data_IF_131128259771
#
_entry.id   IF_131128259771
#
_cell.length_a   1.000
_cell.length_b   1.000
_cell.length_c   1.000
_cell.angle_alpha   90.00
_cell.angle_beta   90.00
_cell.angle_gamma   90.00
#
_symmetry.space_group_name_H-M   'P 1'
#
loop_
_entity.id
_entity.type
_entity.pdbx_description
1 polymer ?
#
# COMPACT_ATOMS: atom_id res chain seq x y z
N UNK A 1 -2.70 16.24 -13.39
CA UNK A 1 -3.32 16.85 -12.50
C UNK A 1 -4.22 15.65 -11.76
N UNK A 2 -3.72 15.64 -10.73
CA UNK A 2 -4.04 14.71 -9.66
C UNK A 2 -5.48 14.70 -8.83
N UNK A 3 -6.82 14.70 -8.67
CA UNK A 3 -7.48 15.26 -7.76
C UNK A 3 -7.17 15.20 -5.99
N UNK A 4 -6.78 16.04 -5.45
CA UNK A 4 -5.93 16.06 -4.16
C UNK A 4 -7.54 16.48 -3.24
N UNK A 5 -7.71 15.79 -2.04
CA UNK A 5 -8.70 15.82 -1.38
C UNK A 5 -8.21 16.20 0.07
N UNK A 6 -8.74 17.03 0.96
CA UNK A 6 -8.27 17.97 2.43
C UNK A 6 -9.73 17.37 3.22
N UNK A 7 -9.95 18.00 4.54
CA UNK A 7 -10.67 18.01 5.15
C UNK A 7 -11.46 19.09 4.55
N UNK A 8 -11.36 20.52 4.29
CA UNK A 8 -11.73 21.13 3.59
C UNK A 8 -12.21 21.79 2.62
N UNK A 9 -11.85 20.88 1.52
CA UNK A 9 -12.31 20.89 -0.06
C UNK A 9 -11.30 20.21 -0.73
N UNK A 10 -11.45 20.14 -1.81
CA UNK A 10 -10.45 19.56 -3.19
C UNK A 10 -9.83 20.44 -4.03
N UNK A 11 -8.51 20.19 -4.51
CA UNK A 11 -7.77 21.07 -5.45
C UNK A 11 -6.78 20.14 -6.13
N UNK A 12 -6.91 20.21 -7.72
CA UNK A 12 -5.85 20.00 -8.60
C UNK A 12 -4.61 19.78 -7.97
N UNK A 13 -3.92 19.04 -8.09
CA UNK A 13 -2.42 18.80 -8.23
C UNK A 13 -1.68 18.91 -9.45
N UNK A 14 -0.78 19.50 -9.69
CA UNK A 14 0.04 19.12 -10.40
C UNK A 14 0.82 17.83 -10.83
N UNK A 15 1.04 16.77 -12.05
CA UNK A 15 1.96 15.43 -11.47
C UNK A 15 2.90 15.50 -11.16
N UNK A 16 3.68 15.13 -10.65
CA UNK A 16 4.99 14.54 -10.38
C UNK A 16 5.13 15.18 -8.92
N UNK A 17 4.04 15.72 -8.53
CA UNK A 17 4.37 16.57 -7.43
C UNK A 17 4.03 15.49 -6.33
N UNK A 18 5.11 15.59 -5.11
CA UNK A 18 5.20 14.36 -3.66
C UNK A 18 4.10 15.12 -2.88
N UNK A 19 3.32 13.97 -2.19
CA UNK A 19 2.81 14.30 -0.98
C UNK A 19 3.29 14.29 -0.25
N UNK A 20 3.52 15.17 0.65
CA UNK A 20 4.16 15.37 2.22
C UNK A 20 3.30 16.02 3.48
N UNK A 21 2.02 15.66 3.34
CA UNK A 21 1.13 16.02 3.67
C UNK A 21 1.65 15.50 5.48
N UNK A 22 1.07 16.12 6.62
CA UNK A 22 1.67 16.12 7.80
C UNK A 22 0.19 16.55 8.47
N UNK A 23 -0.66 15.67 9.01
CA UNK A 23 -1.93 15.89 9.95
C UNK A 23 -1.21 15.80 11.18
N UNK A 24 -1.51 16.96 11.87
CA UNK A 24 -0.95 17.05 13.36
C UNK A 24 -2.06 17.61 14.10
N UNK A 25 -2.71 16.63 15.23
CA UNK A 25 -3.81 17.23 16.08
C UNK A 25 -2.97 17.33 17.77
N UNK A 26 -3.62 18.33 18.36
CA UNK A 26 -3.38 18.25 19.66
C UNK A 26 -4.23 17.77 20.52
N UNK A 27 -3.91 16.65 21.62
CA UNK A 27 -4.80 16.07 22.42
C UNK A 27 -4.92 17.02 23.29
N UNK A 28 -6.31 17.14 23.67
CA UNK A 28 -6.45 17.91 24.49
C UNK A 28 -6.05 17.96 26.41
N UNK A 29 -5.35 18.96 26.47
CA UNK A 29 -4.22 18.22 28.65
C UNK A 29 -5.42 19.38 29.64
N UNK A 30 -6.18 19.09 30.29
CA UNK A 30 -6.26 19.86 31.71
C UNK A 30 -5.08 20.66 31.93
N UNK A 31 -3.87 20.43 31.85
CA UNK A 31 -2.76 21.29 32.34
C UNK A 31 -3.00 22.52 31.45
N UNK A 32 -3.61 22.42 29.61
CA UNK A 32 -3.41 23.68 29.18
C UNK A 32 -1.86 23.60 28.26
N UNK A 33 -0.90 22.54 28.64
CA UNK A 33 0.73 22.79 27.70
C UNK A 33 0.15 22.03 26.52
N UNK A 34 0.97 22.33 25.40
CA UNK A 34 1.23 21.97 23.81
C UNK A 34 1.77 20.84 23.68
N UNK A 35 1.80 19.83 24.87
CA UNK A 35 3.11 18.61 25.16
C UNK A 35 2.69 17.21 24.32
N UNK A 36 1.46 17.05 23.55
CA UNK A 36 0.71 16.15 23.28
C UNK A 36 0.52 16.49 21.89
N UNK A 37 0.87 15.62 20.68
CA UNK A 37 0.50 15.85 19.52
C UNK A 37 0.53 13.99 18.85
N UNK A 38 -0.72 13.95 18.38
CA UNK A 38 -1.14 12.91 17.48
C UNK A 38 -0.95 13.19 16.03
N UNK A 39 -0.10 12.59 15.34
CA UNK A 39 0.79 12.46 14.27
C UNK A 39 0.26 11.67 12.79
N UNK A 40 -0.34 12.18 11.78
CA UNK A 40 -0.17 11.39 10.85
C UNK A 40 0.81 11.70 9.38
N UNK A 41 1.79 10.55 8.99
CA UNK A 41 2.69 11.00 7.92
C UNK A 41 2.22 9.71 7.17
N UNK A 42 2.94 10.43 6.05
CA UNK A 42 3.09 9.15 4.86
C UNK A 42 4.08 8.88 4.25
N UNK A 43 4.83 7.65 3.99
CA UNK A 43 6.71 7.47 3.34
C UNK A 43 5.83 6.90 2.26
N UNK A 44 5.87 7.92 0.80
CA UNK A 44 6.28 6.85 -0.15
C UNK A 44 7.05 6.40 -1.05
N UNK A 45 8.02 6.86 -0.65
CA UNK A 45 9.26 6.33 -0.97
C UNK A 45 10.04 4.54 -0.70
N UNK A 46 9.50 4.08 0.22
CA UNK A 46 9.67 3.09 1.13
C UNK A 46 9.26 2.16 0.50
N UNK A 47 10.49 1.10 -0.73
CA UNK A 47 10.00 -0.21 -0.90
C UNK A 47 9.67 -1.70 -0.70
N UNK A 48 9.42 -0.58 0.80
CA UNK A 48 8.77 -2.26 1.38
C UNK A 48 7.37 -2.09 1.51
N UNK A 49 6.73 -3.47 1.41
CA UNK A 49 5.69 -3.79 1.01
C UNK A 49 5.24 -4.25 2.06
N UNK A 50 6.11 -4.54 3.01
CA UNK A 50 5.74 -5.13 4.47
C UNK A 50 5.65 -4.42 5.87
N UNK A 51 4.79 -3.63 6.44
CA UNK A 51 4.94 -3.09 7.74
C UNK A 51 5.84 -3.55 8.76
N UNK A 52 6.00 -5.09 8.67
CA UNK A 52 7.02 -5.81 10.05
C UNK A 52 8.39 -5.18 9.51
N UNK A 53 8.69 -5.29 8.20
CA UNK A 53 10.21 -5.48 7.31
C UNK A 53 10.64 -3.39 7.77
N UNK A 54 9.35 -2.72 7.39
CA UNK A 54 9.17 -1.07 7.12
C UNK A 54 9.79 -1.00 9.24
N UNK A 55 9.20 -1.28 9.63
CA UNK A 55 9.33 -1.21 11.59
C UNK A 55 10.60 -1.66 12.16
N UNK A 56 11.25 -2.81 11.33
CA UNK A 56 13.11 -3.49 11.51
C UNK A 56 14.00 -2.58 11.15
N UNK A 57 13.41 -1.29 9.71
CA UNK A 57 14.48 -0.75 9.50
C UNK A 57 14.12 0.68 10.26
N UNK A 58 12.48 0.61 10.48
CA UNK A 58 12.83 2.02 11.36
C UNK A 58 13.65 2.11 13.07
N UNK A 59 13.13 1.07 13.59
CA UNK A 59 13.66 0.97 14.89
C UNK A 59 15.32 1.12 14.60
N UNK A 60 15.94 0.69 13.30
CA UNK A 60 17.31 0.38 13.30
C UNK A 60 17.74 2.11 13.11
N UNK A 61 16.86 3.04 12.63
CA UNK A 61 16.85 4.61 12.37
C UNK A 61 16.69 5.26 13.88
N UNK A 62 15.66 4.97 14.75
CA UNK A 62 15.42 5.32 15.96
C UNK A 62 16.56 5.16 17.07
N UNK A 63 17.54 4.09 16.78
CA UNK A 63 18.60 4.03 17.51
C UNK A 63 19.90 4.52 17.34
N UNK A 64 19.93 5.14 16.64
CA UNK A 64 20.67 6.47 15.85
C UNK A 64 20.14 7.53 16.02
N UNK A 65 19.04 8.26 15.80
CA UNK A 65 18.41 9.32 15.71
C UNK A 65 18.29 9.60 17.51
N UNK A 66 17.54 8.89 17.89
CA UNK A 66 16.83 9.56 19.57
C UNK A 66 17.56 8.81 20.50
N UNK A 67 18.43 9.86 21.34
CA UNK A 67 19.24 9.86 21.98
C UNK A 67 18.84 8.73 23.92
N UNK A 68 19.13 8.43 24.25
CA UNK A 68 18.57 6.81 25.09
C UNK A 68 17.21 6.05 24.64
N UNK A 69 17.11 5.63 23.83
CA UNK A 69 16.08 5.03 22.80
C UNK A 69 15.89 3.60 23.37
N UNK A 70 14.65 3.42 24.05
CA UNK A 70 14.65 2.25 24.76
C UNK A 70 13.37 2.05 24.03
N UNK A 71 12.84 0.65 23.49
CA UNK A 71 12.05 0.09 22.99
C UNK A 71 11.24 -0.70 24.08
N UNK A 72 9.79 -0.87 24.21
CA UNK A 72 8.78 -1.62 25.05
C UNK A 72 8.12 -2.10 24.53
N UNK A 73 7.86 -2.08 23.64
CA UNK A 73 6.56 -3.53 22.63
C UNK A 73 6.79 -2.97 21.40
N UNK A 74 6.43 -4.23 20.75
CA UNK A 74 6.09 -4.27 19.27
C UNK A 74 5.26 -5.40 19.46
N UNK A 75 4.04 -5.10 18.71
CA UNK A 75 2.60 -6.09 17.87
C UNK A 75 2.11 -5.69 16.97
N UNK A 76 2.19 -6.92 16.01
CA UNK A 76 1.11 -6.97 14.93
C UNK A 76 -0.50 -6.97 15.37
N UNK A 77 -0.76 -6.00 14.41
CA UNK A 77 -2.40 -4.80 14.99
C UNK A 77 -2.88 -5.22 13.38
N UNK A 78 -4.24 -5.29 13.56
CA UNK A 78 -4.96 -4.17 12.20
C UNK A 78 -5.54 -3.22 12.20
N UNK A 79 -5.30 -2.79 11.08
CA UNK A 79 -5.85 -0.88 11.10
C UNK A 79 -6.59 -0.80 9.75
N UNK A 80 -7.65 -0.74 9.85
CA UNK A 80 -8.84 -0.65 8.62
C UNK A 80 -9.17 -1.79 7.79
N UNK A 81 -8.85 -2.92 8.66
CA UNK A 81 -8.36 -4.31 7.93
C UNK A 81 -7.40 -4.62 7.65
N UNK A 82 -6.67 -3.74 7.57
CA UNK A 82 -5.00 -4.37 7.06
C UNK A 82 -4.16 -4.91 7.99
N UNK A 83 -3.38 -5.93 7.78
CA UNK A 83 -2.16 -6.06 8.83
C UNK A 83 -0.90 -4.62 8.95
N UNK A 84 -0.95 -4.40 9.88
CA UNK A 84 -0.31 -3.54 10.49
C UNK A 84 0.59 -4.10 11.83
N UNK A 85 1.87 -2.94 12.22
CA UNK A 85 2.87 -3.11 13.17
C UNK A 85 2.99 -1.84 14.07
N UNK A 86 3.02 -2.12 15.50
CA UNK A 86 2.66 -0.69 16.37
C UNK A 86 4.09 -1.23 16.97
N UNK A 87 4.74 -0.07 17.52
CA UNK A 87 5.86 0.27 18.15
C UNK A 87 5.42 0.99 18.96
N UNK A 88 6.25 0.97 20.20
CA UNK A 88 6.01 1.79 21.72
C UNK A 88 7.61 1.73 22.05
N UNK A 89 7.93 3.07 22.29
CA UNK A 89 9.49 3.15 22.96
C UNK A 89 9.41 4.45 23.70
N UNK A 90 10.88 4.69 24.41
CA UNK A 90 10.58 6.00 24.91
C UNK A 90 12.28 6.33 24.27
N UNK A 91 12.49 7.57 24.27
CA UNK A 91 13.48 8.42 24.11
C UNK A 91 13.66 9.65 24.58
N UNK A 92 15.03 10.14 24.81
CA UNK A 92 15.48 11.43 25.69
C UNK A 92 15.18 12.77 24.86
N UNK A 93 14.41 13.49 24.66
CA UNK A 93 14.33 15.29 24.05
C UNK A 93 14.86 16.01 25.02
N UNK A 94 16.46 16.54 24.95
CA UNK A 94 16.82 17.38 26.49
C UNK A 94 16.54 16.55 27.54
N UNK A 95 15.82 17.41 28.56
CA UNK A 95 15.95 16.95 30.16
C UNK A 95 14.19 15.92 30.32
N UNK A 96 13.49 15.85 29.15
CA UNK A 96 12.38 15.25 29.08
C UNK A 96 12.11 13.94 28.43
N UNK A 97 11.96 12.92 29.13
CA UNK A 97 11.70 11.57 27.98
C UNK A 97 10.22 11.57 27.96
N UNK A 98 10.29 10.68 26.56
CA UNK A 98 9.18 10.95 25.73
C UNK A 98 8.75 9.89 25.94
N UNK A 99 7.60 9.29 25.74
CA UNK A 99 7.18 7.58 25.07
C UNK A 99 6.21 8.29 23.24
N UNK A 100 7.10 7.50 22.39
CA UNK A 100 5.88 7.23 21.39
C UNK A 100 5.55 6.37 20.91
N UNK A 101 4.07 6.11 20.65
CA UNK A 101 3.92 5.31 20.30
C UNK A 101 3.47 5.38 18.42
N UNK A 102 3.66 4.44 17.34
CA UNK A 102 3.61 4.57 16.39
C UNK A 102 2.92 3.08 16.02
N UNK A 103 2.06 3.46 14.50
CA UNK A 103 1.36 2.52 14.73
C UNK A 103 1.02 2.39 12.55
N UNK A 104 1.79 1.30 12.13
CA UNK A 104 2.52 1.50 10.70
C UNK A 104 1.44 0.50 10.08
N UNK A 105 0.86 0.99 8.80
CA UNK A 105 0.01 0.10 7.80
C UNK A 105 0.42 0.69 6.54
N UNK A 106 0.50 -0.61 5.73
CA UNK A 106 0.95 -0.05 3.83
C UNK A 106 -0.31 -0.07 3.82
N UNK A 107 -0.39 1.31 2.74
CA UNK A 107 -1.23 1.70 1.65
C UNK A 107 -0.90 1.90 0.29
N UNK A 108 -1.09 0.61 -0.30
CA UNK A 108 -0.70 1.11 -2.06
C UNK A 108 0.88 1.15 -2.27
N UNK A 109 0.69 3.14 -2.36
CA UNK A 109 1.89 3.71 -2.69
C UNK A 109 2.96 3.92 -1.32
N UNK A 110 2.34 4.37 -0.32
CA UNK A 110 2.97 4.77 0.99
C UNK A 110 2.50 3.87 1.99
N UNK A 111 3.81 3.96 2.95
CA UNK A 111 3.50 3.60 4.25
C UNK A 111 2.70 4.42 5.10
N UNK A 112 1.57 4.13 5.56
CA UNK A 112 1.08 5.34 6.91
C UNK A 112 1.57 4.89 7.95
N UNK A 113 1.86 6.28 8.42
CA UNK A 113 2.07 6.19 10.28
C UNK A 113 1.81 7.20 10.93
N UNK A 114 0.67 6.51 11.51
CA UNK A 114 0.26 6.95 13.32
C UNK A 114 0.74 6.90 14.64
N UNK A 115 1.30 8.07 14.64
CA UNK A 115 2.23 8.77 16.09
C UNK A 115 1.48 9.42 17.20
N UNK A 116 1.54 8.77 18.01
CA UNK A 116 1.08 9.97 19.94
C UNK A 116 2.41 9.77 20.42
N UNK A 117 2.98 11.05 20.39
CA UNK A 117 3.92 11.31 21.22
C UNK A 117 3.28 12.21 22.28
N UNK A 118 4.50 11.55 23.49
CA UNK A 118 3.97 12.12 24.79
C UNK A 118 4.73 12.47 26.27
N UNK A 119 5.04 13.16 26.95
CA UNK A 119 5.52 12.48 27.93
C UNK A 119 5.43 11.39 28.57
N UNK A 120 6.58 10.69 29.49
CA UNK A 120 6.09 9.40 29.95
C UNK A 120 5.07 9.66 30.83
N UNK A 121 4.81 10.38 32.18
CA UNK A 121 4.39 10.62 32.80
C UNK A 121 2.31 10.95 32.73
N UNK A 122 2.20 11.41 31.58
CA UNK A 122 1.41 11.49 30.89
C UNK A 122 0.43 10.74 29.66
N UNK A 123 1.41 10.11 29.42
CA UNK A 123 1.32 9.52 28.28
C UNK A 123 -0.25 7.99 28.39
N UNK A 124 -0.41 7.94 29.78
CA UNK A 124 -1.31 6.70 29.95
C UNK A 124 -2.70 7.29 29.50
N UNK A 125 -2.85 8.46 30.03
CA UNK A 125 -3.86 9.10 29.75
C UNK A 125 -4.74 9.55 28.37
N UNK A 126 -3.42 9.23 27.22
CA UNK A 126 -4.17 9.58 26.14
C UNK A 126 -4.26 8.43 25.37
N UNK A 127 -4.08 6.77 25.82
CA UNK A 127 -4.19 5.43 25.47
C UNK A 127 -5.27 5.51 24.93
N UNK A 128 -6.30 5.88 26.02
CA UNK A 128 -8.05 5.22 25.45
C UNK A 128 -8.68 5.94 24.00
N UNK A 129 -7.19 7.26 23.74
CA UNK A 129 -8.25 8.15 22.71
C UNK A 129 -7.47 7.41 21.31
N UNK A 130 -6.37 7.45 21.55
CA UNK A 130 -5.35 6.48 20.64
C UNK A 130 -5.60 5.44 20.02
N UNK A 131 -6.49 4.44 20.56
CA UNK A 131 -6.87 3.49 20.91
C UNK A 131 -8.33 3.32 19.73
N UNK A 132 -9.14 4.70 20.31
CA UNK A 132 -10.56 4.63 19.63
C UNK A 132 -10.00 5.27 18.09
N UNK A 133 -9.03 6.04 18.28
CA UNK A 133 -8.82 6.40 16.80
C UNK A 133 -8.59 5.27 15.68
N UNK A 134 -7.29 4.26 16.27
CA UNK A 134 -7.04 3.50 15.24
C UNK A 134 -8.25 2.35 15.00
N UNK A 135 -8.88 2.12 15.57
CA UNK A 135 -9.76 1.42 15.61
C UNK A 135 -11.25 2.09 14.74
N UNK A 136 -11.47 3.38 15.02
CA UNK A 136 -11.92 3.83 13.76
C UNK A 136 -11.75 4.11 12.38
N UNK A 137 -10.38 3.64 12.02
CA UNK A 137 -10.22 4.45 11.10
C UNK A 137 -10.27 3.27 10.00
N UNK A 138 -10.90 3.90 8.77
CA UNK A 138 -11.32 3.02 7.22
C UNK A 138 -10.56 3.39 6.59
N UNK A 139 -9.99 2.54 5.78
CA UNK A 139 -9.26 2.83 4.38
C UNK A 139 -10.80 3.14 3.43
N UNK A 140 -10.48 4.14 3.04
CA UNK A 140 -11.54 5.05 1.96
C UNK A 140 -11.42 4.20 0.49
N UNK A 141 -12.72 3.71 0.05
CA UNK A 141 -12.51 3.38 -0.91
C UNK A 141 -11.90 4.53 -2.24
N UNK A 142 -11.07 3.63 -3.20
CA UNK A 142 -11.35 4.65 -4.83
C UNK A 142 -12.48 5.41 -4.82
N UNK A 143 -12.30 6.59 -5.49
CA UNK A 143 -13.50 7.68 -6.21
C UNK A 143 -13.97 6.68 -7.36
N UNK A 144 -15.22 7.25 -7.38
CA UNK A 144 -16.19 6.08 -7.95
C UNK A 144 -16.22 6.54 -9.14
N UNK A 145 -16.00 7.18 -9.84
CA UNK A 145 -15.34 8.24 -11.17
C UNK A 145 -13.95 7.22 -11.84
N UNK A 146 -13.45 7.32 -11.12
CA UNK A 146 -11.85 6.68 -10.90
C UNK A 146 -11.91 5.24 -11.40
N UNK A 147 -12.78 4.70 -10.66
CA UNK A 147 -12.89 3.31 -9.96
C UNK A 147 -13.72 2.89 -11.63
N UNK A 148 -14.72 3.15 -12.21
CA UNK A 148 -15.67 2.76 -13.13
C UNK A 148 -14.77 3.32 -14.79
N UNK A 149 -13.73 4.51 -14.58
CA UNK A 149 -12.78 4.75 -15.78
C UNK A 149 -11.52 3.79 -15.79
N UNK A 150 -11.20 3.26 -14.66
CA UNK A 150 -10.18 2.30 -14.56
C UNK A 150 -10.50 1.17 -15.43
N UNK A 151 -11.58 0.38 -14.57
CA UNK A 151 -12.32 -0.74 -15.06
C UNK A 151 -12.45 -1.01 -16.43
N UNK A 152 -13.55 0.44 -16.64
CA UNK A 152 -13.44 0.33 -19.01
C UNK A 152 -12.06 0.43 -19.53
N UNK A 153 -11.04 1.34 -18.82
CA UNK A 153 -9.99 1.26 -19.61
C UNK A 153 -8.87 0.21 -19.64
N UNK A 154 -8.83 -0.94 -18.31
CA UNK A 154 -8.27 -1.98 -18.04
C UNK A 154 -8.54 -3.28 -19.16
N UNK A 155 -10.03 -3.32 -18.96
CA UNK A 155 -10.80 -4.10 -19.99
C UNK A 155 -10.38 -4.01 -21.75
N UNK A 156 -9.84 -2.88 -22.01
CA UNK A 156 -9.67 -2.50 -23.23
C UNK A 156 -8.07 -2.53 -23.66
N UNK A 157 -7.36 -2.77 -22.32
CA UNK A 157 -5.72 -2.64 -22.32
C UNK A 157 -5.13 -4.18 -22.85
N UNK A 158 -4.31 -4.31 -24.34
CA UNK A 158 -3.74 -5.24 -24.89
C UNK A 158 -2.29 -5.78 -23.53
N UNK A 159 -2.96 -6.58 -23.25
CA UNK A 159 -1.91 -7.46 -22.37
C UNK A 159 -1.66 -7.51 -20.84
N UNK A 160 -1.96 -8.81 -20.19
CA UNK A 160 -1.38 -8.92 -18.53
C UNK A 160 -0.27 -9.42 -18.19
N UNK A 161 0.05 -8.73 -17.17
CA UNK A 161 1.20 -9.20 -16.43
C UNK A 161 0.67 -10.31 -15.69
N UNK A 162 1.54 -11.41 -15.23
CA UNK A 162 1.34 -12.36 -14.18
C UNK A 162 2.91 -12.61 -13.54
N UNK A 163 3.20 -11.76 -12.44
CA UNK A 163 4.73 -12.66 -11.46
C UNK A 163 4.00 -13.38 -10.83
N UNK A 164 4.68 -15.00 -10.88
CA UNK A 164 5.31 -15.69 -9.59
C UNK A 164 5.50 -15.16 -8.84
N UNK A 165 4.76 -15.39 -7.11
CA UNK A 165 5.52 -15.30 -5.76
C UNK A 165 6.64 -16.45 -5.61
N UNK A 166 6.17 -17.39 -6.57
CA UNK A 166 7.54 -19.02 -6.09
C UNK A 166 8.49 -18.84 -6.89
N UNK A 167 8.16 -18.59 -8.43
CA UNK A 167 9.74 -18.89 -9.22
C UNK A 167 10.15 -17.21 -9.26
N UNK A 168 9.48 -16.35 -9.04
CA UNK A 168 9.69 -14.71 -9.70
C UNK A 168 9.74 -14.78 -11.24
N UNK A 169 9.04 -15.70 -12.32
CA UNK A 169 9.17 -15.56 -13.36
C UNK A 169 7.57 -14.54 -13.80
N UNK A 170 8.04 -13.59 -14.83
CA UNK A 170 7.12 -12.85 -15.38
C UNK A 170 6.49 -13.71 -16.29
N UNK A 171 5.03 -13.81 -16.04
CA UNK A 171 4.13 -14.33 -17.78
C UNK A 171 3.39 -13.06 -18.56
N UNK A 172 3.17 -13.31 -19.32
CA UNK A 172 2.67 -11.96 -20.16
C UNK A 172 1.90 -12.78 -21.09
N UNK A 173 0.38 -12.41 -21.25
CA UNK A 173 -0.68 -13.42 -21.65
C UNK A 173 -1.23 -11.87 -22.49
N UNK A 174 -2.49 -12.15 -23.54
CA UNK A 174 -2.88 -11.28 -24.40
C UNK A 174 -3.96 -10.55 -23.93
N UNK A 175 -4.64 -11.16 -22.99
CA UNK A 175 -6.08 -10.54 -22.21
C UNK A 175 -6.05 -11.44 -21.15
N UNK A 176 -7.19 -10.34 -20.70
CA UNK A 176 -7.66 -10.95 -19.06
C UNK A 176 -8.53 -12.49 -19.51
N UNK A 177 -9.06 -13.15 -20.50
CA UNK A 177 -9.71 -13.97 -20.53
C UNK A 177 -8.33 -15.32 -20.57
N UNK A 178 -7.63 -15.06 -21.20
CA UNK A 178 -6.34 -16.14 -20.91
C UNK A 178 -5.73 -16.26 -20.18
N UNK A 179 -5.75 -15.02 -18.96
CA UNK A 179 -4.80 -15.44 -17.84
C UNK A 179 -6.00 -16.16 -16.65
N UNK A 180 -7.32 -15.91 -16.50
CA UNK A 180 -8.12 -16.44 -15.94
C UNK A 180 -8.12 -17.67 -16.35
N UNK A 181 -8.30 -18.31 -17.61
CA UNK A 181 -7.96 -19.60 -18.53
C UNK A 181 -6.67 -20.63 -18.02
N UNK A 182 -5.64 -19.71 -17.88
CA UNK A 182 -4.39 -20.47 -17.92
C UNK A 182 -3.63 -20.62 -16.50
N UNK A 183 -4.45 -19.55 -15.14
CA UNK A 183 -3.87 -19.74 -13.92
C UNK A 183 -4.62 -20.37 -13.13
N UNK A 184 -4.63 -21.28 -12.75
CA UNK A 184 -6.17 -22.03 -11.76
C UNK A 184 -6.28 -21.08 -10.77
N UNK A 185 -7.82 -20.86 -10.32
CA UNK A 185 -8.47 -20.28 -9.04
C UNK A 185 -7.84 -20.46 -8.12
N UNK A 186 -7.13 -21.72 -7.69
CA UNK A 186 -6.15 -22.35 -6.43
C UNK A 186 -5.16 -21.51 -6.32
N UNK A 187 -4.49 -21.51 -7.09
CA UNK A 187 -3.05 -20.79 -7.25
C UNK A 187 -3.70 -19.43 -7.16
N UNK A 188 -4.54 -18.63 -7.12
CA UNK A 188 -4.73 -17.40 -6.96
C UNK A 188 -5.47 -17.45 -5.43
N UNK A 189 -6.25 -18.22 -4.89
CA UNK A 189 -6.53 -18.16 -3.93
C UNK A 189 -5.74 -18.62 -2.84
N UNK A 190 -3.83 -19.12 -3.12
CA UNK A 190 -3.07 -19.45 -2.49
C UNK A 190 -2.46 -18.20 -2.45
N UNK A 191 -2.62 -17.10 -3.10
CA UNK A 191 -1.78 -15.91 -3.30
C UNK A 191 -0.15 -16.29 -3.99
N UNK A 192 -0.45 -17.29 -5.04
CA UNK A 192 0.92 -17.61 -5.51
C UNK A 192 1.41 -16.30 -6.84
N UNK A 193 0.61 -15.55 -7.34
CA UNK A 193 0.29 -15.04 -8.12
C UNK A 193 0.22 -13.53 -8.01
N UNK A 194 0.71 -12.44 -8.35
CA UNK A 194 0.44 -10.75 -8.51
C UNK A 194 0.48 -10.71 -9.74
N UNK A 195 -0.66 -9.91 -10.19
CA UNK A 195 -1.41 -8.92 -11.48
C UNK A 195 -1.07 -8.13 -11.94
N UNK A 196 -0.82 -7.89 -13.02
CA UNK A 196 -0.70 -6.44 -13.53
C UNK A 196 -1.47 -5.81 -14.74
N UNK A 197 -2.15 -4.73 -15.53
CA UNK A 197 -2.77 -4.80 -16.38
C UNK A 197 -1.30 -3.96 -17.29
N UNK A 198 -1.67 -4.10 -18.87
CA UNK A 198 -0.81 -3.04 -19.61
C UNK A 198 -0.10 -1.80 -19.20
N UNK A 199 -0.49 -0.95 -18.41
CA UNK A 199 0.44 -0.10 -18.12
C UNK A 199 1.32 -0.48 -16.54
N UNK A 200 1.31 -1.45 -16.36
CA UNK A 200 2.24 -2.44 -14.83
C UNK A 200 1.00 -2.12 -13.56
N UNK A 201 0.07 -1.08 -13.87
CA UNK A 201 -1.04 -0.98 -12.57
C UNK A 201 -1.22 -2.19 -12.13
N UNK A 202 -1.52 -2.22 -10.57
CA UNK A 202 -2.23 -4.14 -10.32
C UNK A 202 -3.52 -4.12 -10.18
N UNK A 203 -3.79 -5.43 -10.43
CA UNK A 203 -5.10 -6.51 -10.38
C UNK A 203 -5.35 -6.76 -9.81
N UNK A 204 -6.18 -7.22 -9.16
CA UNK A 204 -7.12 -8.31 -7.67
C UNK A 204 -7.62 -8.97 -8.19
N UNK A 205 -7.85 -9.92 -8.17
CA UNK A 205 -8.35 -11.17 -8.44
C UNK A 205 -9.49 -11.05 -7.17
N UNK A 206 -10.85 -10.84 -7.98
CA UNK A 206 -12.05 -11.26 -7.56
C UNK A 206 -12.45 -12.62 -7.43
N UNK A 207 -12.66 -13.59 -6.40
CA UNK A 207 -12.96 -14.88 -6.52
C UNK A 207 -14.69 -15.10 -6.75
N UNK A 208 -15.12 -15.42 -8.24
CA UNK A 208 -16.55 -15.92 -8.61
C UNK A 208 -16.99 -16.50 -7.66
N UNK A 209 -16.48 -17.89 -8.15
CA UNK A 209 -16.48 -19.03 -7.77
C UNK A 209 -15.62 -19.72 -6.88
N UNK A 210 -15.53 -19.80 -5.93
CA UNK A 210 -14.48 -20.78 -4.93
C UNK A 210 -13.88 -22.58 -5.37
N UNK A 211 -13.12 -22.56 -5.61
CA UNK A 211 -12.62 -23.96 -5.92
C UNK A 211 -12.83 -25.23 -4.20
N UNK A 212 -13.41 -25.80 -5.01
CA UNK A 212 -14.28 -27.17 -3.76
C UNK A 212 -13.27 -28.46 -4.26
N UNK A 213 -12.46 -28.96 -2.73
CA UNK A 213 -12.11 -30.40 -3.01
C UNK A 213 -13.34 -30.91 -1.71
N UNK A 214 -13.32 -32.54 -2.54
CA UNK A 214 -14.05 -33.49 -1.67
C UNK A 214 -14.17 -34.55 -2.99
N UNK A 215 -16.14 -34.92 -2.31
CA UNK A 215 -16.39 -36.32 -3.43
C UNK A 215 -16.92 -35.56 -4.42
N UNK A 216 -16.94 -34.13 -4.55
CA UNK A 216 -17.29 -33.73 -5.93
C UNK A 216 -16.32 -32.15 -6.11
N UNK A 217 -15.25 -32.46 -7.15
CA UNK A 217 -14.41 -31.90 -7.84
C UNK A 217 -14.83 -31.02 -8.19
N UNK A 218 -14.93 -29.33 -7.97
CA UNK A 218 -15.50 -28.12 -8.36
C UNK A 218 -14.28 -27.57 -8.91
N UNK A 219 -14.40 -26.50 -9.96
CA UNK A 219 -13.00 -25.67 -10.18
C UNK A 219 -13.56 -24.72 -10.07
N UNK A 220 -12.78 -23.74 -9.34
CA UNK A 220 -13.15 -22.19 -9.12
C UNK A 220 -13.64 -21.58 -10.13
N UNK A 221 -13.43 -19.99 -10.46
CA UNK A 221 -13.72 -18.89 -10.98
C UNK A 221 -13.14 -17.41 -10.30
N UNK A 222 -12.61 -17.07 -10.68
CA UNK A 222 -12.17 -15.48 -10.44
C UNK A 222 -12.29 -14.70 -12.04
N UNK A 223 -12.37 -13.64 -11.84
CA UNK A 223 -11.74 -12.52 -12.59
C UNK A 223 -11.16 -10.75 -11.95
N UNK A 224 -10.38 -10.96 -12.73
CA UNK A 224 -9.26 -9.84 -12.43
C UNK A 224 -10.18 -8.21 -12.29
N UNK A 225 -9.79 -7.45 -11.44
CA UNK A 225 -10.55 -6.32 -10.89
C UNK A 225 -9.08 -5.23 -10.56
N UNK A 226 -9.41 -4.01 -11.46
CA UNK A 226 -8.50 -2.73 -11.06
C UNK A 226 -8.47 -3.05 -9.44
N UNK A 227 -7.22 -3.25 -9.02
CA UNK A 227 -6.77 -2.94 -7.49
C UNK A 227 -7.88 -1.70 -6.86
N UNK A 228 -8.45 -1.83 -6.16
CA UNK A 228 -9.41 -0.95 -5.18
C UNK A 228 -8.97 -0.90 -4.00
N UNK A 229 -7.72 -1.53 -3.59
CA UNK A 229 -7.74 -1.72 -2.49
C UNK A 229 -6.10 -1.13 -2.67
N UNK A 230 -5.47 0.23 -1.85
CA UNK A 230 -4.25 0.57 -1.30
C UNK A 230 -3.26 -0.81 -0.76
N UNK A 231 -2.71 -1.74 -2.03
CA UNK A 231 -1.77 -2.71 -1.53
C UNK A 231 -0.62 -3.15 -2.28
N UNK A 232 -0.93 -2.64 -4.05
CA UNK A 232 0.00 -3.33 -4.31
C UNK A 232 1.04 -2.15 -5.53
N UNK A 233 2.78 -2.62 -4.89
CA UNK A 233 3.45 -1.42 -6.05
C UNK A 233 3.12 -2.10 -7.51
N UNK A 234 3.67 -1.48 -7.76
CA UNK A 234 3.47 -0.99 -9.88
C UNK A 234 4.52 -2.26 -10.40
N UNK A 235 4.02 -3.18 -11.12
CA UNK A 235 4.89 -3.99 -12.24
C UNK A 235 6.72 -3.07 -12.09
N UNK A 236 6.70 -1.93 -12.52
CA UNK A 236 7.87 -1.33 -13.14
C UNK A 236 8.89 -1.48 -11.61
N UNK A 237 8.16 -1.20 -10.30
CA UNK A 237 9.19 -1.32 -9.17
C UNK A 237 9.53 -2.80 -8.70
N UNK A 238 9.00 -3.71 -9.34
CA UNK A 238 8.84 -4.98 -9.19
C UNK A 238 9.74 -5.50 -9.99
N UNK A 239 10.34 -5.02 -11.61
CA UNK A 239 11.37 -5.73 -12.44
C UNK A 239 12.69 -5.89 -11.61
N UNK A 240 13.46 -5.79 -11.01
CA UNK A 240 14.66 -6.36 -10.20
C UNK A 240 14.23 -7.75 -9.20
N UNK A 241 13.18 -7.89 -9.14
CA UNK A 241 13.05 -9.02 -8.64
C UNK A 241 12.94 -9.94 -9.82
N UNK A 242 12.53 -9.65 -10.83
CA UNK A 242 11.89 -11.00 -11.84
C UNK A 242 13.31 -11.32 -11.95
N UNK A 243 13.09 -13.33 -11.92
CA UNK A 243 14.40 -14.05 -12.89
C UNK A 243 14.16 -14.40 -14.38
N UNK A 244 12.86 -14.30 -14.92
CA UNK A 244 12.55 -14.88 -16.56
C UNK A 244 11.37 -14.25 -16.62
N UNK A 245 11.75 -14.27 -18.13
CA UNK A 245 10.28 -13.74 -18.87
C UNK A 245 9.51 -14.48 -19.94
N UNK A 246 8.00 -15.05 -19.30
CA UNK A 246 7.61 -15.94 -20.56
C UNK A 246 6.90 -15.00 -21.20
N UNK A 247 7.21 -14.14 -22.48
CA UNK A 247 6.30 -12.92 -22.92
C UNK A 247 5.95 -13.66 -24.30
N UNK A 248 5.74 -12.85 -24.79
CA UNK A 248 4.28 -12.72 -26.02
C UNK A 248 5.04 -11.98 -26.45
N UNK A 249 5.23 -11.55 -28.13
CA UNK A 249 5.90 -10.93 -28.68
C UNK A 249 4.48 -9.16 -28.72
N UNK A 250 5.40 -8.13 -28.55
CA UNK A 250 6.92 -7.45 -28.26
C UNK A 250 7.17 -8.04 -27.29
N UNK A 251 6.49 -8.08 -26.42
CA UNK A 251 7.14 -8.32 -25.18
C UNK A 251 7.62 -9.70 -24.41
N UNK A 252 8.89 -9.45 -25.48
CA UNK A 252 9.58 -10.95 -25.15
C UNK A 252 10.40 -10.80 -23.86
N UNK A 253 11.30 -9.77 -23.44
CA UNK A 253 11.95 -9.60 -22.78
C UNK A 253 11.44 -8.91 -21.85
N UNK A 254 12.48 -8.74 -20.54
CA UNK A 254 12.89 -7.44 -19.25
C UNK A 254 13.17 -6.40 -20.11
N UNK A 255 13.93 -6.12 -20.56
CA UNK A 255 13.97 -4.72 -21.85
C UNK A 255 12.87 -4.42 -22.26
N UNK A 256 12.00 -5.52 -23.14
CA UNK A 256 10.80 -4.55 -23.89
C UNK A 256 9.71 -4.49 -22.69
N UNK A 257 9.61 -5.00 -22.08
CA UNK A 257 8.57 -4.89 -20.67
C UNK A 257 8.63 -3.69 -20.17
N UNK A 258 10.00 -3.54 -19.87
CA UNK A 258 10.62 -2.46 -19.04
C UNK A 258 10.57 -0.76 -20.12
N UNK A 259 10.61 -1.11 -21.09
CA UNK A 259 10.73 -0.05 -22.40
C UNK A 259 9.30 0.53 -22.33
N UNK A 260 8.14 -0.57 -22.41
CA UNK A 260 6.84 -0.81 -22.63
C UNK A 260 6.47 0.14 -21.62
N UNK A 261 6.39 -0.30 -20.32
CA UNK A 261 6.29 0.29 -19.25
C UNK A 261 6.31 1.89 -19.12
N UNK A 262 7.50 2.26 -19.04
CA UNK A 262 8.15 3.67 -19.25
C UNK A 262 7.36 4.36 -20.56
N UNK A 263 7.25 3.91 -21.83
CA UNK A 263 6.56 4.68 -22.81
C UNK A 263 4.88 4.65 -22.25
N UNK A 264 4.16 3.82 -21.35
CA UNK A 264 2.74 3.62 -21.11
C UNK A 264 2.73 4.96 -19.95
N UNK A 265 3.90 5.01 -19.01
CA UNK A 265 3.98 5.70 -17.83
C UNK A 265 4.39 7.36 -18.83
N UNK A 266 4.91 7.21 -19.56
CA UNK A 266 4.72 9.27 -20.73
C UNK A 266 3.86 8.85 -21.43
N UNK A 267 3.01 8.36 -22.23
CA UNK A 267 1.43 8.27 -23.05
C UNK A 267 0.37 8.69 -21.94
N UNK A 268 0.39 8.58 -20.61
CA UNK A 268 -0.62 8.97 -19.99
C UNK A 268 -0.70 10.58 -20.30
N UNK A 269 -1.99 10.83 -21.09
CA UNK A 269 -2.33 12.12 -21.63
C UNK A 269 -2.12 13.15 -20.39
N UNK A 270 -1.75 14.48 -20.01
CA UNK A 270 -2.30 15.31 -19.44
C UNK A 270 -3.65 15.65 -19.76
N UNK A 271 -3.87 15.26 -18.54
CA UNK A 271 -5.77 15.55 -18.23
C UNK A 271 -6.26 16.90 -19.15
N UNK A 272 -6.95 16.36 -20.37
CA UNK A 272 -7.41 17.62 -20.84
C UNK A 272 -7.79 18.75 -20.92
N UNK A 273 -7.48 20.01 -21.48
CA UNK A 273 -7.92 20.95 -20.79
C UNK A 273 -9.55 21.32 -21.47
N UNK A 274 -10.32 21.94 -20.77
CA UNK A 274 -11.30 22.82 -21.07
C UNK A 274 -11.77 23.20 -19.15
#
# INVERSE_FOLDING_TARGET
MAAYRLHEGRMALPDGWRDQTMNVFHLPDASGRKDVAFVVTRDYDTPLDDAGAYADVQQTAFKRQFPGYKPLAREAITIGGLPGIMLDYQWRSDKTVLRQRQAMVRLDEAMLVFTLNARVEDFERHVPAWTSILASFVVMPPVPDEADTLAAAHESLPHVFALSAKTRVLRVYPDLRTVCERISTREVESHDWVFFASDGSPLEPSIVQHSRQGLFKAEGRYELRPSRGYSGLALLRRLDAVTAVEGVPPLVSLQDIEAHLRQQAAARPDGASS
#
